data_IF_330430005865
#
_entry.id   IF_330430005865
#
_cell.length_a   1.000
_cell.length_b   1.000
_cell.length_c   1.000
_cell.angle_alpha   90.00
_cell.angle_beta   90.00
_cell.angle_gamma   90.00
#
_symmetry.space_group_name_H-M   'P 1'
#
loop_
_entity.id
_entity.type
_entity.pdbx_description
1 polymer ?
#
# COMPACT_ATOMS: atom_id res chain seq x y z
N UNK A 1 -52.85 -46.15 5.10
CA UNK A 1 -52.45 -46.00 3.11
C UNK A 1 -53.26 -44.20 3.32
N UNK A 2 -52.41 -43.34 2.79
CA UNK A 2 -52.63 -42.24 2.19
C UNK A 2 -51.27 -41.71 1.88
N UNK A 3 -50.62 -41.74 0.68
CA UNK A 3 -49.66 -40.97 0.22
C UNK A 3 -49.13 -40.11 -0.28
N UNK A 4 -48.11 -39.44 0.39
CA UNK A 4 -47.59 -38.45 0.23
C UNK A 4 -46.12 -38.51 -0.51
N UNK A 5 -45.92 -38.46 -1.88
CA UNK A 5 -44.45 -37.87 -2.21
C UNK A 5 -44.82 -37.32 -3.28
N UNK A 6 -44.55 -36.06 -3.23
CA UNK A 6 -43.38 -35.96 -4.90
C UNK A 6 -42.63 -34.27 -4.49
N UNK A 7 -41.13 -34.79 -4.11
CA UNK A 7 -40.13 -33.29 -5.14
C UNK A 7 -40.69 -32.99 -6.04
N UNK A 8 -40.68 -31.31 -5.97
CA UNK A 8 -40.55 -30.70 -7.84
C UNK A 8 -39.46 -29.63 -7.48
N UNK A 9 -38.31 -30.27 -7.96
CA UNK A 9 -37.11 -29.05 -8.14
C UNK A 9 -37.45 -28.27 -8.73
N UNK A 10 -36.76 -26.90 -8.14
CA UNK A 10 -36.90 -25.52 -8.57
C UNK A 10 -35.90 -25.78 -10.23
N UNK A 11 -36.34 -25.07 -11.04
CA UNK A 11 -35.35 -24.55 -12.14
C UNK A 11 -34.27 -24.07 -12.19
N UNK A 12 -32.57 -24.73 -12.29
CA UNK A 12 -31.60 -24.15 -12.82
C UNK A 12 -31.92 -23.36 -13.82
N UNK A 13 -31.60 -21.84 -13.93
CA UNK A 13 -31.10 -20.62 -14.48
C UNK A 13 -29.90 -21.48 -15.17
N UNK A 14 -29.33 -22.03 -15.75
CA UNK A 14 -27.51 -21.82 -16.61
C UNK A 14 -27.77 -20.86 -17.06
N UNK A 15 -27.36 -19.84 -16.74
CA UNK A 15 -26.99 -18.21 -18.08
C UNK A 15 -25.46 -18.21 -17.57
N UNK A 16 -24.94 -18.91 -17.19
CA UNK A 16 -23.49 -18.71 -17.50
C UNK A 16 -22.61 -19.15 -18.45
N UNK A 17 -22.50 -17.86 -19.89
CA UNK A 17 -21.79 -18.34 -20.69
C UNK A 17 -21.88 -16.95 -21.30
N UNK A 18 -20.38 -16.84 -21.91
CA UNK A 18 -20.40 -15.68 -22.94
C UNK A 18 -20.41 -14.40 -23.92
N UNK A 19 -19.91 -13.64 -23.02
CA UNK A 19 -19.46 -12.08 -23.69
C UNK A 19 -17.69 -11.98 -23.70
N UNK A 20 -16.81 -13.05 -24.46
CA UNK A 20 -15.55 -12.77 -25.08
C UNK A 20 -15.17 -12.87 -25.81
N UNK A 21 -15.48 -11.33 -26.72
CA UNK A 21 -14.81 -11.38 -28.01
C UNK A 21 -14.30 -9.90 -28.21
N UNK A 22 -12.86 -10.12 -27.67
CA UNK A 22 -12.12 -9.68 -28.65
C UNK A 22 -11.44 -8.07 -28.92
N UNK A 23 -10.64 -7.49 -28.32
CA UNK A 23 -9.66 -6.54 -29.39
C UNK A 23 -8.58 -6.69 -28.84
N UNK A 24 -7.05 -7.26 -29.59
CA UNK A 24 -6.06 -7.00 -29.22
C UNK A 24 -5.27 -5.87 -30.05
N UNK A 25 -4.82 -5.13 -29.94
CA UNK A 25 -4.31 -4.32 -31.02
C UNK A 25 -2.67 -3.60 -30.07
N UNK A 26 -1.90 -3.31 -30.05
CA UNK A 26 -0.98 -2.76 -29.66
C UNK A 26 -0.81 -1.24 -29.08
N UNK A 27 -0.62 -0.74 -28.25
CA UNK A 27 0.06 0.21 -28.05
C UNK A 27 1.44 0.65 -27.43
N UNK A 28 2.15 1.47 -28.13
CA UNK A 28 4.05 1.54 -27.49
C UNK A 28 3.85 2.11 -25.88
N UNK A 29 4.62 1.85 -25.21
CA UNK A 29 5.26 2.22 -24.22
C UNK A 29 5.38 3.67 -24.26
N UNK A 30 4.61 4.48 -23.68
CA UNK A 30 4.14 5.87 -23.16
C UNK A 30 4.39 5.66 -21.90
N UNK A 31 4.88 6.61 -21.05
CA UNK A 31 5.53 7.12 -19.93
C UNK A 31 4.21 7.43 -19.01
N UNK A 32 3.93 6.47 -18.11
CA UNK A 32 2.57 7.19 -17.51
C UNK A 32 2.76 8.41 -16.89
N UNK A 33 2.04 9.49 -17.38
CA UNK A 33 1.71 11.40 -16.79
C UNK A 33 0.72 10.64 -16.22
N UNK A 34 0.82 10.48 -15.06
CA UNK A 34 -0.27 10.73 -13.85
C UNK A 34 -1.23 11.97 -14.68
N UNK A 35 -2.16 11.74 -15.20
CA UNK A 35 -3.66 12.72 -15.66
C UNK A 35 -4.41 12.90 -14.60
N UNK A 36 -4.28 14.27 -14.48
CA UNK A 36 -4.74 14.76 -13.32
C UNK A 36 -5.95 15.23 -14.12
N UNK A 37 -7.27 14.85 -13.65
CA UNK A 37 -8.56 15.17 -13.82
C UNK A 37 -9.50 14.78 -12.90
N UNK A 38 -9.40 16.23 -12.10
CA UNK A 38 -10.66 17.37 -11.87
C UNK A 38 -9.93 18.46 -11.77
N UNK A 39 -10.95 19.41 -12.21
CA UNK A 39 -11.01 20.57 -12.34
C UNK A 39 -11.22 21.96 -11.24
N UNK A 40 -9.86 21.97 -10.76
CA UNK A 40 -10.11 23.04 -9.97
C UNK A 40 -10.64 23.27 -8.90
N UNK A 41 -10.73 23.35 -7.47
CA UNK A 41 -10.86 23.42 -5.71
C UNK A 41 -9.56 23.51 -5.51
N UNK A 42 -9.22 25.29 -5.58
CA UNK A 42 -8.61 25.56 -5.21
C UNK A 42 -6.96 25.58 -5.73
N UNK A 43 -6.45 26.25 -6.21
CA UNK A 43 -4.67 25.78 -6.68
C UNK A 43 -3.88 26.66 -5.12
N UNK A 44 -3.95 25.32 -4.34
CA UNK A 44 -3.63 25.03 -2.95
C UNK A 44 -2.31 25.73 -2.83
N UNK A 45 -2.16 26.45 -1.88
CA UNK A 45 -0.50 27.05 -2.05
C UNK A 45 0.00 25.32 -1.44
N UNK A 46 1.49 24.92 -2.78
CA UNK A 46 2.12 24.15 -1.75
C UNK A 46 2.40 24.01 -0.69
N UNK A 47 2.66 24.89 -0.27
CA UNK A 47 2.92 25.39 1.39
C UNK A 47 1.87 25.08 2.42
N UNK A 48 0.36 24.84 1.84
CA UNK A 48 -0.85 24.98 2.70
C UNK A 48 -1.27 23.22 2.92
N UNK A 49 -1.88 23.18 3.93
CA UNK A 49 -2.49 21.54 4.39
C UNK A 49 -3.83 22.36 5.10
N UNK A 50 -5.04 21.69 4.89
CA UNK A 50 -6.24 21.98 5.44
C UNK A 50 -6.06 21.75 6.86
N UNK A 51 -6.45 21.44 8.03
CA UNK A 51 -6.53 21.49 9.15
C UNK A 51 -7.76 21.68 10.46
N UNK A 52 -8.05 20.41 10.54
CA UNK A 52 -9.65 19.96 11.80
C UNK A 52 -9.31 20.61 12.76
N UNK A 53 -8.18 20.61 13.47
CA UNK A 53 -7.83 20.93 14.83
C UNK A 53 -6.24 21.96 14.43
N UNK A 54 -6.29 22.41 15.29
CA UNK A 54 -4.90 23.45 15.35
C UNK A 54 -3.47 22.09 15.90
N UNK A 55 -2.22 22.00 15.15
CA UNK A 55 -1.80 20.86 15.40
C UNK A 55 -2.13 19.86 15.13
N UNK A 56 -2.78 18.91 14.42
CA UNK A 56 -3.53 18.15 14.05
C UNK A 56 -3.00 17.58 13.42
N UNK A 57 -2.73 18.04 11.76
CA UNK A 57 -1.49 17.48 10.92
C UNK A 57 0.26 17.22 11.54
N UNK A 58 0.30 18.22 12.23
CA UNK A 58 1.72 17.77 13.09
C UNK A 58 1.34 16.35 13.62
N UNK A 59 0.21 16.81 14.51
CA UNK A 59 0.57 15.19 15.43
C UNK A 59 0.09 14.09 14.47
N UNK A 60 -0.42 13.96 13.69
CA UNK A 60 -0.88 12.75 12.60
C UNK A 60 0.57 12.35 12.02
N UNK A 61 0.92 13.38 11.55
CA UNK A 61 2.69 13.36 11.10
C UNK A 61 3.41 12.49 12.16
N UNK A 62 3.31 12.82 12.81
CA UNK A 62 4.69 12.55 14.48
C UNK A 62 4.27 11.11 14.73
N UNK A 63 2.77 11.02 14.88
CA UNK A 63 2.23 9.29 15.04
C UNK A 63 2.15 8.24 14.06
N UNK A 64 2.63 8.74 13.01
CA UNK A 64 2.84 7.83 12.05
C UNK A 64 4.32 7.87 11.41
N UNK A 65 4.95 8.76 11.85
CA UNK A 65 6.51 8.35 12.48
C UNK A 65 7.06 7.31 13.14
N UNK A 66 6.62 7.20 13.86
CA UNK A 66 6.36 6.90 15.12
C UNK A 66 5.87 5.02 14.89
N UNK A 67 5.17 5.17 14.10
CA UNK A 67 4.39 3.83 13.76
C UNK A 67 5.10 3.33 13.16
N UNK A 68 5.52 4.09 12.09
CA UNK A 68 6.62 3.29 10.49
C UNK A 68 7.91 2.90 11.51
N UNK A 69 8.67 3.45 12.45
CA UNK A 69 9.89 3.12 12.81
C UNK A 69 9.85 1.68 14.23
N UNK A 70 8.57 1.56 14.80
CA UNK A 70 8.35 0.62 15.38
C UNK A 70 8.05 -0.69 14.52
N UNK A 71 7.45 -0.35 13.52
CA UNK A 71 7.28 -1.35 12.30
C UNK A 71 8.45 -1.71 11.76
N UNK A 72 9.47 -1.37 11.51
CA UNK A 72 10.72 -1.78 10.91
C UNK A 72 11.40 -2.24 12.67
N UNK A 73 11.22 -1.91 13.39
CA UNK A 73 11.90 -2.35 14.68
C UNK A 73 11.05 -3.82 15.11
N UNK A 74 9.92 -4.32 14.84
CA UNK A 74 9.35 -4.98 15.33
C UNK A 74 9.80 -6.42 14.22
N UNK A 75 9.39 -5.78 12.49
CA UNK A 75 10.53 -6.67 11.61
C UNK A 75 11.83 -7.30 11.87
N UNK A 76 12.20 -6.04 12.25
CA UNK A 76 14.19 -6.83 12.68
C UNK A 76 14.24 -7.45 13.54
N UNK A 77 13.64 -6.99 14.82
CA UNK A 77 13.13 -8.22 15.96
C UNK A 77 13.06 -9.86 15.51
N UNK A 78 11.71 -9.51 14.96
CA UNK A 78 11.09 -10.68 14.65
C UNK A 78 12.40 -11.41 13.23
N UNK A 79 12.44 -11.32 12.37
CA UNK A 79 13.71 -11.85 11.35
C UNK A 79 15.51 -12.07 11.93
N UNK A 80 15.61 -11.44 13.15
CA UNK A 80 16.50 -11.44 13.37
C UNK A 80 18.03 -12.14 12.75
N UNK A 81 18.69 -12.41 12.69
CA UNK A 81 19.86 -12.83 11.48
C UNK A 81 19.26 -12.69 10.43
N UNK A 82 18.01 -13.28 9.96
CA UNK A 82 17.73 -13.25 8.48
C UNK A 82 17.27 -12.21 8.23
N UNK A 83 17.12 -11.23 8.47
CA UNK A 83 16.84 -9.63 8.34
C UNK A 83 17.80 -8.68 7.58
N UNK A 84 17.55 -8.28 6.37
CA UNK A 84 17.83 -7.72 5.35
C UNK A 84 18.78 -6.28 5.67
N UNK A 85 19.60 -6.08 4.98
CA UNK A 85 19.98 -5.11 5.59
C UNK A 85 19.15 -3.84 4.68
N UNK A 86 19.21 -2.75 5.46
CA UNK A 86 18.42 -1.17 4.63
C UNK A 86 18.81 -0.89 3.61
N UNK A 87 17.83 -0.56 3.05
CA UNK A 87 18.14 -0.48 1.40
C UNK A 87 18.77 1.30 1.51
N UNK A 88 19.49 1.63 0.67
CA UNK A 88 20.17 3.06 0.63
C UNK A 88 18.63 3.56 -0.63
N UNK A 89 18.20 4.86 0.09
CA UNK A 89 16.83 5.64 -1.00
C UNK A 89 17.26 6.70 -1.38
N UNK A 90 16.74 7.41 -2.18
CA UNK A 90 17.16 8.74 -3.01
C UNK A 90 15.16 9.21 -3.14
N UNK A 91 15.59 10.51 -3.77
CA UNK A 91 14.69 11.68 -3.66
C UNK A 91 13.07 11.42 -2.61
N UNK A 92 13.49 11.08 -1.84
CA UNK A 92 12.67 11.26 0.17
C UNK A 92 12.25 12.73 0.22
N UNK A 93 13.21 13.44 0.38
CA UNK A 93 13.03 14.85 0.78
C UNK A 93 12.40 16.32 0.14
N UNK A 94 11.11 16.16 0.80
CA UNK A 94 10.13 16.95 -0.34
C UNK A 94 10.19 18.56 0.20
N UNK A 95 10.11 19.35 -0.78
CA UNK A 95 10.01 21.11 -0.57
C UNK A 95 9.13 21.17 0.05
N UNK A 96 7.87 20.67 -0.22
CA UNK A 96 6.50 21.35 0.21
C UNK A 96 5.62 20.67 1.20
N UNK A 97 4.60 20.87 1.51
CA UNK A 97 3.85 19.86 3.04
C UNK A 97 3.31 19.01 1.97
N UNK A 98 2.58 19.79 0.82
CA UNK A 98 1.64 19.25 0.13
C UNK A 98 2.01 18.16 -0.82
N UNK A 99 3.49 18.47 -0.97
CA UNK A 99 4.47 17.40 -2.33
C UNK A 99 4.64 15.98 -0.66
N UNK A 100 4.68 16.31 0.38
CA UNK A 100 5.03 15.29 1.32
C UNK A 100 3.84 14.92 1.79
N UNK A 101 2.44 15.12 1.59
CA UNK A 101 1.50 14.88 2.44
C UNK A 101 0.87 13.96 0.70
N UNK A 102 1.34 14.22 -0.20
CA UNK A 102 0.98 13.43 -1.55
C UNK A 102 2.17 12.13 -1.66
N UNK A 103 3.18 12.55 -1.41
CA UNK A 103 4.30 11.04 -1.14
C UNK A 103 3.73 10.27 -0.34
N UNK A 104 3.59 10.96 1.27
CA UNK A 104 3.16 9.66 2.38
C UNK A 104 2.03 8.95 1.64
N UNK A 105 0.95 9.93 1.09
CA UNK A 105 -0.38 9.39 0.50
C UNK A 105 -0.26 7.91 -0.22
N UNK A 106 0.96 8.07 -1.37
CA UNK A 106 1.33 6.37 -2.16
C UNK A 106 2.03 5.67 -1.78
N UNK A 107 2.76 5.98 -0.80
CA UNK A 107 3.29 5.00 0.35
C UNK A 107 2.51 4.07 0.95
N UNK A 108 1.62 4.82 2.03
CA UNK A 108 0.69 4.33 2.87
C UNK A 108 -0.40 3.46 2.41
N UNK A 109 -0.66 3.89 1.01
CA UNK A 109 -1.57 3.22 0.37
C UNK A 109 -0.77 2.23 -0.47
N UNK A 110 0.53 2.28 -0.73
CA UNK A 110 1.47 1.18 -0.96
C UNK A 110 1.23 0.14 -0.01
N UNK A 111 2.08 0.40 0.84
CA UNK A 111 1.96 -0.61 2.16
C UNK A 111 1.01 -1.51 2.74
N UNK A 112 -0.18 -0.32 2.91
CA UNK A 112 -1.81 -1.38 2.63
C UNK A 112 -2.05 -2.78 1.65
N UNK A 113 -1.73 -1.82 0.61
CA UNK A 113 -1.95 -2.98 -0.85
C UNK A 113 -0.61 -4.39 -0.79
N UNK A 114 0.22 -3.85 -0.23
CA UNK A 114 1.20 -4.59 0.16
C UNK A 114 0.92 -5.48 1.16
N UNK A 115 0.68 -5.38 2.17
CA UNK A 115 0.36 -6.17 3.15
C UNK A 115 -0.60 -6.90 3.37
N UNK A 116 -1.79 -6.68 2.15
CA UNK A 116 -2.80 -7.26 1.96
C UNK A 116 -2.51 -8.59 1.11
N UNK A 117 -1.61 -8.45 0.36
CA UNK A 117 -0.94 -9.36 -0.91
C UNK A 117 -0.65 -10.09 -0.64
N UNK A 118 0.32 -9.95 0.51
CA UNK A 118 1.09 -11.07 0.95
C UNK A 118 0.19 -12.07 2.39
N UNK A 119 -1.07 -11.86 3.01
CA UNK A 119 -1.42 -12.01 3.65
C UNK A 119 -1.95 -13.50 3.49
N UNK A 120 -2.13 -13.95 2.09
CA UNK A 120 -2.60 -15.36 1.50
C UNK A 120 -0.81 -16.27 1.95
N UNK A 121 -0.31 -15.58 1.33
CA UNK A 121 1.38 -16.32 1.98
C UNK A 121 1.97 -16.73 3.20
N UNK A 122 1.48 -15.96 4.02
CA UNK A 122 1.32 -15.89 5.26
C UNK A 122 0.74 -16.77 6.15
N UNK A 123 -0.52 -17.51 5.75
CA UNK A 123 -1.59 -18.17 5.93
C UNK A 123 -0.98 -19.70 7.17
N UNK A 124 -1.98 -19.83 7.94
CA UNK A 124 -1.03 -20.96 8.83
C UNK A 124 0.20 -20.44 9.79
N UNK A 125 0.96 -19.15 9.61
CA UNK A 125 2.19 -19.10 9.99
C UNK A 125 1.63 -17.86 11.36
N UNK A 126 2.72 -17.89 12.16
CA UNK A 126 1.96 -17.27 13.69
C UNK A 126 2.97 -15.32 13.36
N UNK A 127 2.83 -15.11 11.90
CA UNK A 127 3.33 -14.27 11.42
C UNK A 127 2.00 -13.31 10.42
N UNK A 128 1.09 -14.37 10.60
CA UNK A 128 -0.28 -14.14 9.97
C UNK A 128 -1.06 -12.72 10.46
N UNK A 129 -1.08 -12.94 12.10
CA UNK A 129 -1.38 -11.69 13.00
C UNK A 129 -1.21 -10.55 13.44
N UNK A 130 0.08 -10.70 13.24
CA UNK A 130 1.26 -9.34 13.07
C UNK A 130 0.98 -8.54 11.44
N UNK A 131 1.44 -9.63 10.28
CA UNK A 131 1.12 -8.75 9.68
C UNK A 131 -0.28 -7.79 8.92
N UNK A 132 -1.50 -8.61 9.46
CA UNK A 132 -2.37 -8.20 9.63
C UNK A 132 -2.52 -6.70 10.34
N UNK A 133 -2.20 -7.10 11.52
CA UNK A 133 -2.27 -6.11 12.58
C UNK A 133 -1.59 -4.21 11.44
N UNK A 134 -0.48 -4.74 11.34
CA UNK A 134 0.27 -3.72 10.56
C UNK A 134 -0.34 -2.71 9.19
N UNK A 135 -1.19 -3.78 8.73
CA UNK A 135 -1.90 -3.60 7.25
C UNK A 135 -3.17 -2.86 7.53
N UNK A 136 -3.79 -3.00 9.25
CA UNK A 136 -5.18 -2.26 9.46
C UNK A 136 -4.27 -0.72 9.94
N UNK A 137 -2.93 -0.82 10.49
CA UNK A 137 -2.63 0.78 10.99
C UNK A 137 -2.45 1.29 9.34
N UNK A 138 -1.35 0.85 8.52
CA UNK A 138 -1.28 1.23 7.23
C UNK A 138 -2.75 2.02 6.67
N UNK A 139 -3.72 1.03 6.89
CA UNK A 139 -5.11 1.66 6.77
C UNK A 139 -5.74 2.76 6.83
N UNK A 140 -5.54 3.26 7.99
CA UNK A 140 -5.41 4.20 8.98
C UNK A 140 -4.82 5.35 8.69
N UNK A 141 -3.09 5.56 8.21
CA UNK A 141 -2.75 6.27 7.82
C UNK A 141 -3.29 6.93 6.15
N UNK A 142 -3.33 5.88 5.51
CA UNK A 142 -3.91 5.92 4.19
C UNK A 142 -5.01 6.54 4.26
N UNK A 143 -6.01 6.28 5.10
CA UNK A 143 -7.06 6.93 5.14
C UNK A 143 -7.39 8.61 5.43
N UNK A 144 -6.40 8.70 6.49
CA UNK A 144 -5.93 10.22 6.97
C UNK A 144 -5.50 10.93 6.15
N UNK A 145 -4.69 10.52 5.17
CA UNK A 145 -4.22 11.27 3.97
C UNK A 145 -4.88 11.81 2.94
N UNK A 146 -5.53 9.93 2.48
CA UNK A 146 -6.62 10.71 1.88
C UNK A 146 -7.79 11.55 2.28
N UNK A 147 -8.12 11.93 3.67
CA UNK A 147 -9.09 13.01 4.05
C UNK A 147 -8.56 14.30 4.08
N UNK A 148 -6.98 13.92 4.12
CA UNK A 148 -6.34 15.98 4.65
C UNK A 148 -6.24 16.25 2.86
N UNK A 149 -5.77 15.48 1.56
CA UNK A 149 -6.20 15.86 0.64
C UNK A 149 -7.33 15.68 -0.36
N UNK A 150 -8.21 15.94 0.63
CA UNK A 150 -9.76 15.68 0.06
C UNK A 150 -10.07 14.95 -1.11
N UNK A 151 -9.41 13.98 -0.80
CA UNK A 151 -9.41 12.52 -1.24
C UNK A 151 -10.88 11.42 -0.87
N UNK A 152 -11.43 10.64 -1.92
CA UNK A 152 -12.31 9.60 -0.59
C UNK A 152 -11.44 8.73 0.42
N UNK A 153 -11.95 8.79 1.52
CA UNK A 153 -11.20 7.90 2.84
C UNK A 153 -10.56 6.62 2.09
N UNK A 154 -11.35 6.24 1.54
CA UNK A 154 -11.25 4.60 0.69
C UNK A 154 -10.44 4.19 -0.49
N UNK A 155 -10.04 5.39 -0.83
CA UNK A 155 -9.15 5.94 -2.44
C UNK A 155 -7.47 4.61 -2.13
N UNK A 156 -7.75 3.66 -3.07
CA UNK A 156 -6.42 3.43 -2.64
C UNK A 156 -5.45 3.78 -3.84
N UNK A 157 -4.23 2.91 -4.06
CA UNK A 157 -3.21 3.83 -4.34
C UNK A 157 -3.20 3.88 -6.07
N UNK A 158 -4.37 2.95 -6.66
CA UNK A 158 -4.27 3.21 -7.76
C UNK A 158 -5.55 4.38 -7.99
N UNK A 159 -5.83 5.07 -7.13
CA UNK A 159 -7.04 6.04 -7.60
C UNK A 159 -8.30 5.08 -7.37
N UNK A 160 -8.86 4.26 -7.00
CA UNK A 160 -9.81 3.27 -7.02
C UNK A 160 -10.33 3.62 -5.61
N UNK A 161 -12.40 4.31 -5.77
CA UNK A 161 -12.82 4.08 -4.24
C UNK A 161 -13.41 2.90 -4.14
N UNK A 162 -13.47 2.03 -3.46
CA UNK A 162 -13.59 0.59 -3.54
C UNK A 162 -14.68 0.30 -2.13
N UNK A 163 -14.69 -0.87 -1.87
CA UNK A 163 -15.50 -1.00 -0.58
C UNK A 163 -14.38 -2.33 0.02
N UNK A 164 -13.67 -2.80 -0.45
CA UNK A 164 -12.67 -3.64 -0.25
C UNK A 164 -11.39 -3.36 -0.84
N UNK A 165 -10.33 -3.21 -0.24
CA UNK A 165 -9.11 -2.92 -0.51
C UNK A 165 -8.54 -4.14 -1.81
N UNK A 166 -7.36 -2.99 -2.33
CA UNK A 166 -7.06 -3.31 -3.23
C UNK A 166 -5.78 -4.30 -3.07
N UNK A 167 -5.49 -5.95 -3.01
CA UNK A 167 -4.28 -6.27 -2.39
C UNK A 167 -3.34 -6.51 -4.09
N UNK A 168 -2.38 -5.82 -3.94
CA UNK A 168 -0.87 -5.76 -4.84
C UNK A 168 -0.01 -6.81 -4.81
N UNK A 169 0.41 -7.18 -6.11
CA UNK A 169 1.42 -8.26 -6.32
C UNK A 169 2.58 -7.86 -5.98
N UNK A 170 3.85 -8.24 -5.55
CA UNK A 170 5.05 -8.01 -5.14
C UNK A 170 5.34 -7.02 -6.51
N UNK A 171 5.68 -7.15 -7.21
CA UNK A 171 5.88 -6.62 -8.94
C UNK A 171 5.59 -5.13 -8.98
N UNK A 172 3.91 -4.75 -9.02
CA UNK A 172 3.42 -4.01 -8.61
C UNK A 172 3.68 -3.07 -7.68
N UNK A 173 4.31 -3.43 -6.52
CA UNK A 173 4.39 -2.81 -5.24
C UNK A 173 5.82 -2.14 -5.80
N UNK A 174 6.76 -3.24 -6.42
CA UNK A 174 8.24 -2.88 -6.79
C UNK A 174 8.17 -1.51 -7.77
N UNK A 175 7.16 -1.76 -8.78
CA UNK A 175 6.86 -0.88 -9.50
C UNK A 175 6.84 0.65 -8.85
N UNK A 176 6.04 0.47 -8.04
CA UNK A 176 5.78 1.81 -7.14
C UNK A 176 6.79 2.18 -6.09
N UNK A 177 7.82 1.82 -5.38
CA UNK A 177 8.13 1.87 -4.48
C UNK A 177 10.10 1.57 -5.52
N UNK A 178 10.29 0.81 -6.26
CA UNK A 178 11.23 0.79 -6.71
C UNK A 178 12.14 2.06 -7.06
N UNK A 179 11.19 2.75 -7.93
CA UNK A 179 11.96 4.52 -7.97
C UNK A 179 12.92 5.38 -7.21
N UNK A 180 12.34 5.33 -5.71
CA UNK A 180 13.13 5.51 -4.97
C UNK A 180 14.77 4.99 -4.08
N UNK A 181 14.20 3.42 -4.69
CA UNK A 181 15.32 2.20 -4.37
C UNK A 181 16.87 2.54 -4.91
N UNK A 182 17.94 2.84 -4.51
CA UNK A 182 19.24 3.25 -5.05
C UNK A 182 20.21 1.94 -5.42
N UNK A 183 19.98 1.51 -4.19
CA UNK A 183 21.11 -0.08 -3.62
C UNK A 183 20.06 -1.01 -2.46
N UNK A 184 20.54 -2.01 -2.74
CA UNK A 184 19.88 -3.26 -1.63
C UNK A 184 20.79 -3.26 -1.14
N UNK A 185 22.21 -2.89 -0.47
CA UNK A 185 23.04 -3.16 0.65
C UNK A 185 23.61 -4.38 0.56
N UNK A 186 23.87 -5.22 -0.40
CA UNK A 186 24.30 -6.61 -0.43
C UNK A 186 22.90 -7.09 0.09
N UNK A 187 21.98 -7.18 0.04
CA UNK A 187 20.35 -7.58 0.50
C UNK A 187 19.77 -8.49 -0.51
N UNK A 188 19.40 -9.10 -0.22
CA UNK A 188 18.53 -10.12 -1.16
C UNK A 188 17.59 -9.24 -2.63
N UNK A 189 17.21 -9.73 -3.83
CA UNK A 189 16.58 -9.50 -4.32
C UNK A 189 15.09 -8.89 -3.43
N UNK A 190 14.68 -7.70 -3.78
CA UNK A 190 12.88 -7.47 -3.43
C UNK A 190 11.83 -8.60 -3.39
N UNK A 191 12.21 -8.93 -5.13
CA UNK A 191 11.63 -10.67 -5.34
C UNK A 191 12.42 -11.26 -6.14
N UNK A 192 12.60 -12.42 -5.00
CA UNK A 192 13.45 -13.63 -5.10
C UNK A 192 13.22 -14.61 -6.76
N UNK A 193 14.10 -15.08 -7.13
CA UNK A 193 13.91 -15.71 -8.14
C UNK A 193 12.74 -16.73 -7.92
N UNK A 194 11.42 -16.58 -8.73
CA UNK A 194 10.34 -17.52 -8.33
C UNK A 194 9.69 -16.85 -7.51
N UNK A 195 9.57 -15.31 -6.85
CA UNK A 195 8.56 -14.71 -6.28
C UNK A 195 8.66 -15.07 -4.80
N UNK A 196 7.81 -14.60 -3.80
CA UNK A 196 8.04 -14.80 -3.06
C UNK A 196 6.98 -15.76 -2.40
N UNK A 197 8.43 -16.97 -1.47
CA UNK A 197 8.11 -18.23 -1.23
C UNK A 197 8.07 -18.69 -0.09
N UNK A 198 8.40 -17.83 0.76
CA UNK A 198 8.89 -18.08 2.22
C UNK A 198 7.99 -16.95 2.86
N UNK A 199 7.80 -17.31 4.20
CA UNK A 199 7.33 -16.01 5.35
C UNK A 199 8.42 -15.29 5.49
N UNK A 200 9.85 -15.82 5.48
CA UNK A 200 10.86 -14.80 5.36
C UNK A 200 11.19 -13.97 4.21
N UNK A 201 10.75 -14.08 3.30
CA UNK A 201 10.87 -13.39 1.78
C UNK A 201 9.94 -12.64 2.03
N UNK A 202 8.28 -12.91 2.37
CA UNK A 202 7.35 -12.07 2.85
C UNK A 202 7.60 -10.74 3.99
N UNK A 203 8.55 -11.41 4.94
CA UNK A 203 8.56 -10.44 6.02
C UNK A 203 9.88 -9.46 5.35
N UNK A 204 10.81 -9.50 4.87
CA UNK A 204 11.80 -9.22 4.55
C UNK A 204 11.70 -8.06 2.88
N UNK A 205 10.65 -8.77 2.63
CA UNK A 205 9.85 -8.01 1.78
C UNK A 205 9.25 -6.66 2.24
N UNK A 206 8.97 -6.94 3.02
CA UNK A 206 7.86 -5.95 3.78
C UNK A 206 9.06 -4.77 4.52
N UNK A 207 9.91 -5.26 5.64
CA UNK A 207 11.19 -4.80 5.81
C UNK A 207 11.51 -3.50 5.36
N UNK A 208 11.78 -4.36 3.88
CA UNK A 208 12.35 -3.07 2.79
C UNK A 208 11.76 -2.10 2.40
N UNK A 209 10.21 -2.25 2.57
CA UNK A 209 8.79 -1.01 2.59
C UNK A 209 9.20 -0.18 3.41
N UNK A 210 8.82 -0.60 4.75
CA UNK A 210 8.37 0.16 6.14
C UNK A 210 10.23 0.58 6.02
N UNK A 211 11.75 -0.08 5.72
CA UNK A 211 13.04 0.85 5.62
C UNK A 211 12.47 2.43 4.91
N UNK A 212 11.79 2.56 3.77
CA UNK A 212 11.37 3.36 3.03
C UNK A 212 10.80 4.18 3.67
N UNK A 213 9.54 3.83 3.98
CA UNK A 213 8.41 4.76 5.05
C UNK A 213 9.10 5.45 6.01
N UNK A 214 9.76 4.87 6.80
CA UNK A 214 10.68 5.27 8.01
C UNK A 214 11.79 6.19 7.81
N UNK A 215 12.13 6.15 6.88
CA UNK A 215 13.22 7.19 6.24
C UNK A 215 12.96 8.26 5.45
N UNK A 216 11.42 8.50 4.91
CA UNK A 216 10.69 9.40 4.36
C UNK A 216 10.50 9.55 5.18
N UNK A 217 9.49 9.43 6.62
CA UNK A 217 8.95 10.14 7.37
C UNK A 217 10.07 11.14 8.63
N UNK A 218 10.99 10.33 8.62
CA UNK A 218 12.12 11.00 9.69
C UNK A 218 12.68 12.01 8.93
N UNK A 219 12.95 12.10 7.58
CA UNK A 219 13.10 13.13 6.79
C UNK A 219 13.00 14.38 6.90
N UNK A 220 11.42 13.94 6.86
CA UNK A 220 10.25 15.68 6.33
C UNK A 220 9.16 16.07 7.36
N UNK A 221 9.43 14.78 8.49
CA UNK A 221 8.25 15.37 9.33
C UNK A 221 9.24 16.44 10.28
N UNK A 222 10.32 16.46 10.79
CA UNK A 222 11.02 17.55 11.15
C UNK A 222 10.99 18.61 10.26
N UNK A 223 10.74 18.90 9.34
CA UNK A 223 10.68 19.83 7.99
C UNK A 223 9.09 20.37 8.25
N UNK A 224 8.29 20.12 8.80
CA UNK A 224 7.03 20.29 8.43
C UNK A 224 6.31 20.10 9.67
N UNK A 225 6.89 20.06 10.99
CA UNK A 225 6.05 19.90 12.31
C UNK A 225 7.40 20.63 13.04
#
# INVERSE_FOLDING_TARGET
>A
MDSCPRTESAPRNDARRSFLKTVLTTAAAAPVVLGATSTSLFAQSPDYLPTLYRGWNVRNFQDILSDENAHVEYLLNGLGTAARPKPTFKNLLQSHVLDFAMVSRALENTGVGAYLGALPLLAGTPYLSPAGSIALIEARHAGYLNTLLNLPITQNVKNQKEAFDLALTPEEVVALAGPFVVDLNGGPPLIPAGGLQSPIDVLNFALALEFLEAEFYNLNVPKFT
#
